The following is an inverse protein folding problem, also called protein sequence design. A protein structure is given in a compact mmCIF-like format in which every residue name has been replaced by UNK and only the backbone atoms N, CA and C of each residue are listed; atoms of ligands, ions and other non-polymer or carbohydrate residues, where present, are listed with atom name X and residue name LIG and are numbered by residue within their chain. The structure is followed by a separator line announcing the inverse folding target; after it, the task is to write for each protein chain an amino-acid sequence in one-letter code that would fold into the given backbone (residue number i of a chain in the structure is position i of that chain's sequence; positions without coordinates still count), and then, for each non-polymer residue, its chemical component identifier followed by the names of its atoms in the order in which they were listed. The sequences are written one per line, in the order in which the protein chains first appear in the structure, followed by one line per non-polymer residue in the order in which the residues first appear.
data_IF_207013249797
#
_entry.id   IF_207013249797
#
_cell.length_a   1.000
_cell.length_b   1.000
_cell.length_c   1.000
_cell.angle_alpha   90.00
_cell.angle_beta   90.00
_cell.angle_gamma   90.00
#
_symmetry.space_group_name_H-M   'P 1'
#
loop_
_entity.id
_entity.type
_entity.pdbx_description
1 polymer ?
#
# COMPACT_ATOMS: atom_id res chain seq x y z
N UNK A 1 -18.70 -63.74 33.45
CA UNK A 1 -19.55 -64.20 34.95
C UNK A 1 -19.44 -62.32 35.20
N UNK A 2 -20.62 -62.37 35.44
CA UNK A 2 -20.86 -60.73 36.17
C UNK A 2 -20.11 -60.78 37.30
N UNK A 3 -19.67 -59.08 37.95
CA UNK A 3 -20.77 -58.39 38.93
C UNK A 3 -20.21 -56.75 38.67
N UNK A 4 -21.44 -56.25 38.57
CA UNK A 4 -21.68 -54.46 38.41
C UNK A 4 -21.78 -54.09 39.83
N UNK A 5 -21.38 -52.72 39.86
CA UNK A 5 -21.60 -51.69 40.99
C UNK A 5 -21.16 -51.73 42.27
N UNK A 6 -20.22 -50.92 42.79
CA UNK A 6 -20.64 -49.40 43.88
C UNK A 6 -20.62 -48.33 43.01
N UNK A 7 -21.31 -47.54 42.94
CA UNK A 7 -21.73 -45.97 42.36
C UNK A 7 -20.96 -44.98 43.69
N UNK A 8 -20.08 -44.01 43.39
CA UNK A 8 -20.30 -42.69 44.18
C UNK A 8 -19.98 -41.59 42.87
N UNK A 9 -21.30 -40.72 42.94
CA UNK A 9 -20.74 -39.04 42.66
C UNK A 9 -21.15 -38.77 43.78
N UNK A 10 -20.94 -37.71 43.89
CA UNK A 10 -21.41 -36.44 43.81
C UNK A 10 -20.61 -35.13 43.68
N UNK A 11 -20.58 -33.83 42.83
CA UNK A 11 -21.49 -33.29 43.01
C UNK A 11 -21.12 -31.80 41.88
N UNK A 12 -22.28 -31.72 41.02
CA UNK A 12 -22.88 -30.20 40.35
C UNK A 12 -21.78 -29.67 40.60
N UNK A 13 -21.05 -28.67 39.96
CA UNK A 13 -20.67 -27.62 40.20
C UNK A 13 -21.06 -26.57 38.65
N UNK A 14 -21.94 -25.69 39.09
CA UNK A 14 -22.84 -24.67 38.40
C UNK A 14 -21.66 -23.60 38.51
N UNK A 15 -21.41 -22.58 37.78
CA UNK A 15 -20.93 -21.34 38.02
C UNK A 15 -19.62 -20.99 37.20
N UNK A 16 -20.13 -20.53 35.86
CA UNK A 16 -19.56 -19.69 34.99
C UNK A 16 -18.09 -19.65 34.57
N UNK A 17 -17.73 -19.40 33.26
CA UNK A 17 -16.90 -19.41 32.32
C UNK A 17 -16.08 -18.26 33.05
N UNK A 18 -14.57 -18.63 33.19
CA UNK A 18 -13.74 -17.65 33.44
C UNK A 18 -13.22 -17.76 31.90
N UNK A 19 -13.75 -16.37 31.43
CA UNK A 19 -13.06 -15.90 30.74
C UNK A 19 -11.12 -15.47 31.64
N UNK A 20 -10.33 -16.45 30.31
CA UNK A 20 -8.56 -16.37 30.71
C UNK A 20 -8.47 -14.88 30.41
N UNK A 21 -8.10 -14.11 31.22
CA UNK A 21 -7.61 -12.39 31.16
C UNK A 21 -6.82 -12.71 29.73
N UNK A 22 -7.46 -11.77 29.03
CA UNK A 22 -6.81 -11.53 27.90
C UNK A 22 -5.40 -10.71 27.68
N UNK A 23 -4.68 -11.29 27.94
CA UNK A 23 -2.79 -11.02 27.66
C UNK A 23 -2.99 -10.01 27.09
N UNK A 24 -3.12 -8.45 26.82
CA UNK A 24 -2.40 -7.83 25.90
C UNK A 24 -1.08 -8.48 25.31
N UNK A 25 -1.32 -8.79 24.09
CA UNK A 25 0.01 -9.44 22.87
C UNK A 25 1.17 -8.24 23.19
N UNK A 26 1.68 -7.85 24.21
CA UNK A 26 3.08 -7.01 24.59
C UNK A 26 4.10 -8.05 23.32
N UNK A 27 3.39 -8.25 22.36
CA UNK A 27 4.91 -8.85 21.15
C UNK A 27 5.54 -7.19 20.47
N UNK A 28 7.04 -7.48 21.18
CA UNK A 28 7.82 -6.46 20.98
C UNK A 28 7.82 -6.21 19.32
N UNK A 29 7.83 -7.46 18.29
CA UNK A 29 8.28 -6.80 17.26
C UNK A 29 6.81 -6.11 16.94
N UNK A 30 5.67 -6.69 17.02
CA UNK A 30 4.49 -5.89 16.80
C UNK A 30 4.59 -4.33 17.01
N UNK A 31 4.89 -4.40 18.08
CA UNK A 31 5.10 -2.22 19.33
C UNK A 31 6.28 -2.38 17.99
N UNK A 32 7.51 -2.26 17.90
CA UNK A 32 8.57 -2.01 16.88
C UNK A 32 7.58 -2.10 15.43
N UNK A 33 6.45 -2.60 14.99
CA UNK A 33 6.71 -2.75 13.27
C UNK A 33 5.09 -0.90 13.62
N UNK A 34 4.97 -1.32 14.41
CA UNK A 34 3.76 -0.06 14.62
C UNK A 34 4.85 1.33 15.09
N UNK A 35 5.65 1.37 15.66
CA UNK A 35 6.45 2.57 15.68
C UNK A 35 7.60 2.83 14.86
N UNK A 36 7.65 2.10 13.52
CA UNK A 36 8.52 1.79 12.25
C UNK A 36 7.80 2.58 11.54
N UNK A 37 6.02 2.40 11.56
CA UNK A 37 5.59 2.52 10.73
C UNK A 37 4.58 3.88 11.04
N UNK A 38 4.70 4.06 12.42
CA UNK A 38 4.91 5.46 12.91
C UNK A 38 5.83 6.70 12.32
N UNK A 39 7.06 6.00 12.01
CA UNK A 39 8.10 6.89 11.53
C UNK A 39 8.30 7.35 9.97
N UNK A 40 7.73 6.37 9.49
CA UNK A 40 7.40 6.59 7.84
C UNK A 40 5.46 6.48 7.47
N UNK A 41 5.87 8.23 8.01
CA UNK A 41 4.47 8.85 7.13
C UNK A 41 4.12 9.26 5.58
N UNK A 42 2.89 8.90 5.10
CA UNK A 42 3.20 9.36 4.12
C UNK A 42 1.37 9.90 3.73
N UNK A 43 1.52 11.44 3.66
CA UNK A 43 -0.60 11.79 3.38
C UNK A 43 -0.42 11.72 2.02
N UNK A 44 -1.53 12.04 1.26
CA UNK A 44 -2.12 12.44 0.48
C UNK A 44 -2.65 13.47 0.30
N UNK A 45 -2.16 14.74 0.38
CA UNK A 45 -2.57 15.97 -0.12
C UNK A 45 -3.93 16.80 -1.24
N UNK A 46 -3.81 16.00 -1.81
CA UNK A 46 -4.63 16.24 -3.18
C UNK A 46 -4.79 14.87 -3.92
N UNK A 47 -5.65 14.52 -4.71
CA UNK A 47 -6.37 13.78 -5.53
C UNK A 47 -6.43 14.74 -6.69
N UNK A 48 -6.60 14.30 -7.60
CA UNK A 48 -7.27 14.99 -9.34
C UNK A 48 -7.51 13.92 -10.63
N UNK A 49 -8.79 13.52 -10.51
CA UNK A 49 -8.73 12.75 -11.67
C UNK A 49 -8.88 13.72 -13.19
N UNK A 50 -8.31 13.25 -13.91
CA UNK A 50 -7.78 13.77 -15.17
C UNK A 50 -8.45 12.76 -16.51
N UNK A 51 -9.49 12.78 -16.86
CA UNK A 51 -10.51 11.95 -18.11
C UNK A 51 -9.43 12.24 -18.91
N UNK A 52 -8.95 11.52 -19.70
CA UNK A 52 -8.25 11.68 -20.93
C UNK A 52 -9.46 10.61 -21.86
N UNK A 53 -9.39 11.51 -23.26
CA UNK A 53 -10.47 11.22 -24.23
C UNK A 53 -10.90 9.71 -24.36
N UNK A 54 -11.80 9.27 -25.10
CA UNK A 54 -12.15 7.60 -25.62
C UNK A 54 -11.49 7.56 -26.80
N UNK A 55 -10.28 7.09 -26.69
CA UNK A 55 -9.47 6.68 -28.30
C UNK A 55 -10.22 6.08 -28.75
N UNK A 56 -10.23 5.32 -30.38
CA UNK A 56 -10.94 4.81 -31.06
C UNK A 56 -10.81 2.74 -30.71
N UNK A 57 -9.36 2.58 -29.64
CA UNK A 57 -9.16 1.37 -29.01
C UNK A 57 -9.48 0.86 -27.70
N UNK A 58 -10.15 2.16 -27.44
CA UNK A 58 -10.04 2.20 -25.76
C UNK A 58 -9.95 3.17 -24.59
N UNK A 59 -9.99 3.24 -23.48
CA UNK A 59 -10.40 4.10 -22.50
C UNK A 59 -8.96 4.56 -21.80
N UNK A 60 -8.31 5.44 -21.65
CA UNK A 60 -7.47 6.43 -21.15
C UNK A 60 -7.76 7.52 -19.81
N UNK A 61 -7.83 6.70 -18.59
CA UNK A 61 -7.87 7.69 -17.07
C UNK A 61 -6.32 8.00 -16.32
N UNK A 62 -6.46 9.46 -16.33
CA UNK A 62 -5.36 9.70 -15.49
C UNK A 62 -5.69 10.19 -13.98
N UNK A 63 -4.53 9.65 -13.13
CA UNK A 63 -5.13 10.07 -11.65
C UNK A 63 -3.84 10.24 -11.63
N UNK A 64 -3.55 12.09 -10.87
CA UNK A 64 -2.59 12.47 -9.91
C UNK A 64 -3.10 12.76 -8.32
N UNK A 65 -1.70 12.67 -7.75
CA UNK A 65 -1.81 12.26 -6.16
C UNK A 65 -0.48 13.48 -6.30
N UNK A 66 -0.88 14.55 -5.29
CA UNK A 66 0.67 15.17 -4.59
C UNK A 66 0.87 14.31 -2.80
N UNK A 67 1.31 14.08 -2.95
CA UNK A 67 2.11 13.46 -1.92
C UNK A 67 2.83 14.46 -0.80
N UNK A 68 2.88 14.31 0.59
CA UNK A 68 3.29 14.90 1.35
C UNK A 68 4.18 13.85 2.62
N UNK A 69 5.08 13.61 2.54
CA UNK A 69 6.23 12.52 3.36
C UNK A 69 7.04 13.14 4.53
N UNK A 70 7.27 12.08 5.39
CA UNK A 70 7.96 12.30 6.21
C UNK A 70 9.85 12.20 5.81
N UNK A 71 10.61 12.88 6.09
CA UNK A 71 12.16 13.20 5.65
C UNK A 71 12.81 12.11 6.08
N UNK A 72 12.21 10.70 6.73
CA UNK A 72 13.13 9.40 6.46
C UNK A 72 12.20 8.46 5.72
N UNK A 73 11.20 8.53 4.83
CA UNK A 73 10.93 7.98 3.61
C UNK A 73 11.95 8.24 2.86
N UNK A 74 12.67 9.84 2.70
CA UNK A 74 13.51 10.08 1.28
C UNK A 74 15.02 9.76 2.15
N UNK A 75 15.42 9.64 3.84
CA UNK A 75 16.75 9.85 3.73
C UNK A 75 17.02 8.45 3.90
N UNK A 76 16.50 7.33 3.97
CA UNK A 76 16.69 5.91 4.52
C UNK A 76 16.44 4.46 3.01
N UNK A 77 16.94 3.96 3.12
CA UNK A 77 16.55 2.69 2.15
C UNK A 77 15.17 1.98 2.79
N UNK A 78 15.11 1.99 4.10
CA UNK A 78 13.83 1.08 4.35
C UNK A 78 12.76 2.44 4.03
N UNK A 79 12.93 3.30 4.36
CA UNK A 79 11.58 4.71 4.02
C UNK A 79 11.58 4.60 2.43
N UNK A 80 12.40 4.25 1.55
CA UNK A 80 12.42 4.46 0.07
C UNK A 80 11.41 3.12 0.04
N UNK A 81 11.65 1.72 0.57
CA UNK A 81 10.95 0.97 0.20
C UNK A 81 9.47 1.06 0.43
N UNK A 82 9.00 1.52 1.85
CA UNK A 82 8.08 2.02 2.05
C UNK A 82 6.95 2.45 1.14
N UNK A 83 7.95 3.62 0.65
CA UNK A 83 7.35 4.52 -0.21
C UNK A 83 7.08 3.84 -1.21
N UNK A 84 7.65 3.10 -2.25
CA UNK A 84 7.29 2.26 -3.32
C UNK A 84 6.21 1.40 -3.09
N UNK A 85 6.19 0.60 -1.83
CA UNK A 85 5.28 -0.19 -1.10
C UNK A 85 3.58 0.46 -1.26
N UNK A 86 3.84 2.14 -0.80
CA UNK A 86 2.78 3.05 -0.83
C UNK A 86 1.94 3.10 -1.86
N UNK A 87 3.00 3.58 -3.08
CA UNK A 87 2.67 3.60 -4.70
C UNK A 87 1.79 2.37 -5.06
N UNK A 88 2.29 1.40 -4.48
CA UNK A 88 2.03 0.11 -5.67
C UNK A 88 0.80 0.21 -4.82
N UNK A 89 0.09 -0.09 -3.38
CA UNK A 89 -1.03 0.40 -2.65
C UNK A 89 -1.81 1.76 -3.78
N UNK A 90 -1.46 2.36 -3.42
CA UNK A 90 -2.14 3.89 -4.05
C UNK A 90 -3.05 3.04 -5.39
N UNK A 91 -2.22 2.76 -6.47
CA UNK A 91 -2.31 2.92 -7.86
C UNK A 91 -3.25 1.57 -7.61
N UNK A 92 -3.07 0.39 -7.27
CA UNK A 92 -4.18 -0.39 -6.78
C UNK A 92 -5.18 -0.71 -7.00
N UNK A 93 -5.33 0.56 -5.41
CA UNK A 93 -6.61 0.90 -4.63
C UNK A 93 -7.37 1.85 -5.45
N UNK A 94 -6.88 2.46 -6.65
CA UNK A 94 -7.29 3.36 -7.18
C UNK A 94 -7.69 3.04 -8.79
N UNK A 95 -7.82 2.21 -9.17
CA UNK A 95 -7.88 1.39 -10.47
C UNK A 95 -9.26 1.83 -10.85
N UNK A 96 -9.24 2.96 -12.24
CA UNK A 96 -10.81 2.92 -12.29
C UNK A 96 -11.78 2.17 -13.43
N UNK A 97 -10.56 0.95 -13.93
CA UNK A 97 -11.52 0.35 -14.47
C UNK A 97 -12.08 -1.09 -13.65
N UNK A 98 -11.37 -1.35 -12.58
CA UNK A 98 -11.40 -2.60 -12.07
C UNK A 98 -11.15 -4.35 -13.25
N UNK A 99 -10.69 -3.74 -13.97
CA UNK A 99 -10.65 -5.16 -14.78
C UNK A 99 -8.92 -5.20 -14.53
N UNK A 100 -8.04 -6.91 -14.51
CA UNK A 100 -6.93 -7.20 -14.62
C UNK A 100 -6.29 -6.59 -15.70
N UNK A 101 -6.96 -6.91 -16.92
CA UNK A 101 -6.00 -6.21 -17.90
C UNK A 101 -5.86 -4.71 -18.04
N UNK A 102 -6.30 -3.93 -17.03
CA UNK A 102 -5.77 -2.72 -17.19
C UNK A 102 -4.47 -2.53 -17.01
N UNK A 103 -3.68 -1.64 -18.15
CA UNK A 103 -2.28 -1.14 -18.50
C UNK A 103 -2.61 -0.18 -17.68
N UNK A 104 -0.93 0.17 -17.17
CA UNK A 104 -0.79 1.26 -15.77
C UNK A 104 0.35 2.01 -15.94
N UNK A 105 0.86 3.12 -16.23
CA UNK A 105 2.32 3.59 -16.45
C UNK A 105 2.16 4.55 -14.83
N UNK A 106 2.66 4.85 -14.12
CA UNK A 106 3.47 5.44 -13.21
C UNK A 106 4.65 6.66 -13.30
N UNK A 107 4.32 7.91 -13.25
CA UNK A 107 5.15 8.61 -13.29
C UNK A 107 5.20 9.49 -11.84
N UNK A 108 6.51 9.78 -11.55
CA UNK A 108 6.93 10.54 -9.92
C UNK A 108 7.93 12.28 -10.17
N UNK A 109 7.47 12.90 -9.91
CA UNK A 109 7.93 14.36 -9.80
C UNK A 109 8.25 14.33 -8.13
N UNK A 110 9.38 15.08 -8.10
CA UNK A 110 9.55 15.99 -6.70
C UNK A 110 10.14 17.37 -6.77
N UNK A 111 9.93 18.06 -6.28
CA UNK A 111 10.70 19.84 -5.71
C UNK A 111 10.70 20.29 -6.96
N UNK A 112 11.54 21.31 -7.63
CA UNK A 112 11.49 22.22 -8.38
C UNK A 112 12.46 21.38 -10.03
N UNK A 113 12.42 20.21 -9.81
CA UNK A 113 13.46 19.63 -11.37
C UNK A 113 12.08 18.88 -12.47
N UNK A 114 12.16 19.31 -13.38
CA UNK A 114 12.01 18.66 -14.56
C UNK A 114 11.97 17.16 -14.42
N UNK A 115 12.39 16.56 -14.05
CA UNK A 115 12.23 15.04 -14.57
C UNK A 115 10.81 14.10 -14.25
N UNK A 116 10.99 13.88 -14.99
CA UNK A 116 9.23 12.73 -15.59
C UNK A 116 10.25 11.53 -15.15
N UNK A 117 9.64 10.64 -13.94
CA UNK A 117 10.28 9.45 -14.01
C UNK A 117 9.47 8.36 -14.31
N UNK A 118 8.72 7.87 -15.56
CA UNK A 118 7.77 6.62 -15.93
C UNK A 118 8.61 5.49 -16.14
N UNK A 119 7.66 4.88 -15.22
CA UNK A 119 7.52 3.14 -15.25
C UNK A 119 6.75 2.90 -16.71
N UNK A 120 7.47 1.83 -17.27
CA UNK A 120 7.03 1.32 -18.80
C UNK A 120 5.14 0.89 -18.13
N UNK A 121 4.71 1.28 -19.11
CA UNK A 121 3.22 0.55 -19.48
C UNK A 121 3.25 -0.69 -19.39
N UNK A 122 2.83 -1.49 -18.52
CA UNK A 122 2.35 -2.70 -18.16
C UNK A 122 1.59 -3.35 -17.31
N UNK A 123 0.75 -4.54 -17.14
CA UNK A 123 -0.84 -5.01 -16.50
C UNK A 123 -0.52 -4.49 -14.82
N UNK A 124 -1.60 -3.70 -14.71
CA UNK A 124 -1.46 -3.64 -13.20
C UNK A 124 -1.21 -4.40 -12.27
N UNK A 125 -1.64 -5.55 -12.41
CA UNK A 125 -1.00 -6.85 -12.05
C UNK A 125 0.36 -7.43 -11.54
N UNK A 126 1.02 -6.54 -12.59
CA UNK A 126 1.98 -7.32 -12.67
C UNK A 126 3.36 -6.12 -12.49
N UNK A 127 3.01 -5.07 -11.93
CA UNK A 127 3.75 -3.79 -11.12
C UNK A 127 4.58 -4.59 -9.82
N UNK A 128 5.17 -4.15 -9.92
CA UNK A 128 6.45 -4.57 -8.96
C UNK A 128 6.65 -3.32 -7.64
N UNK A 129 6.87 -3.61 -6.77
CA UNK A 129 7.44 -2.62 -5.98
C UNK A 129 9.09 -2.11 -6.54
N UNK A 130 9.72 -3.12 -6.98
CA UNK A 130 11.05 -3.38 -8.10
C UNK A 130 10.73 -1.99 -8.99
N UNK A 131 9.54 -1.77 -9.73
CA UNK A 131 9.39 -1.20 -11.29
C UNK A 131 9.74 0.05 -10.65
N UNK A 132 8.83 0.64 -9.15
CA UNK A 132 8.88 1.62 -8.74
C UNK A 132 10.42 2.36 -8.20
N UNK A 133 10.99 0.94 -7.56
CA UNK A 133 12.50 1.97 -6.86
C UNK A 133 13.19 2.12 -8.03
N UNK A 134 12.97 1.35 -9.73
CA UNK A 134 14.06 2.02 -10.30
C UNK A 134 13.42 3.19 -10.43
N UNK A 135 12.64 4.03 -10.83
CA UNK A 135 11.93 4.97 -11.28
C UNK A 135 12.61 6.19 -9.83
N UNK A 136 12.69 5.75 -8.70
CA UNK A 136 12.61 6.58 -7.21
C UNK A 136 14.45 6.67 -7.32
N UNK A 137 15.27 5.79 -7.28
CA UNK A 137 16.84 5.59 -7.26
C UNK A 137 17.83 5.77 -8.16
N UNK A 138 16.81 5.67 -9.38
CA UNK A 138 17.75 5.89 -10.63
C UNK A 138 18.60 7.71 -10.78
N UNK A 139 17.48 8.52 -9.90
CA UNK A 139 17.26 9.86 -9.92
C UNK A 139 17.70 10.37 -8.66
N UNK A 140 19.26 11.20 -9.08
CA UNK A 140 19.29 11.59 -7.85
C UNK A 140 18.96 12.57 -7.55
N UNK A 141 18.32 12.60 -6.11
CA UNK A 141 17.58 13.33 -5.50
C UNK A 141 16.50 13.92 -6.03
N UNK A 142 14.97 13.11 -6.49
CA UNK A 142 13.67 13.37 -6.48
C UNK A 142 13.26 14.41 -5.80
N UNK A 143 13.38 13.89 -4.42
CA UNK A 143 12.67 14.18 -3.05
C UNK A 143 12.99 15.71 -2.45
N UNK A 144 12.87 16.47 -2.81
CA UNK A 144 13.27 17.72 -1.61
C UNK A 144 13.11 17.14 -0.04
N UNK A 145 14.73 17.28 0.71
CA UNK A 145 14.55 17.00 1.94
C UNK A 145 13.89 18.12 2.90
N UNK A 146 13.71 19.47 2.10
CA UNK A 146 12.79 20.78 2.58
C UNK A 146 11.49 20.50 2.19
N UNK A 147 10.99 20.33 1.57
CA UNK A 147 9.69 20.07 1.29
C UNK A 147 9.29 18.85 0.81
N UNK A 148 9.35 17.43 1.75
CA UNK A 148 9.25 16.50 1.47
C UNK A 148 8.13 15.75 0.33
N UNK A 149 7.88 16.55 -0.41
CA UNK A 149 6.89 16.20 -1.48
C UNK A 149 7.15 15.25 -2.59
N UNK A 150 6.18 14.72 -3.31
CA UNK A 150 5.87 13.94 -4.49
C UNK A 150 4.62 14.18 -5.62
N UNK A 151 4.32 14.83 -6.60
CA UNK A 151 3.35 14.27 -7.36
C UNK A 151 3.64 13.10 -8.10
N UNK A 152 2.75 12.13 -7.70
CA UNK A 152 2.54 10.81 -8.50
C UNK A 152 1.22 10.60 -9.44
N UNK A 153 2.16 10.13 -10.42
CA UNK A 153 0.50 10.48 -11.83
C UNK A 153 0.15 8.80 -12.16
N UNK A 154 -0.87 8.59 -12.24
CA UNK A 154 -0.98 7.02 -12.78
C UNK A 154 -1.66 7.45 -14.23
N UNK A 155 -1.36 6.19 -15.04
CA UNK A 155 -1.96 6.80 -16.49
C UNK A 155 -2.59 5.41 -16.60
N UNK A 156 -3.85 4.91 -16.73
CA UNK A 156 -4.59 3.88 -16.74
C UNK A 156 -4.87 4.03 -18.04
N UNK A 157 -4.63 3.15 -18.95
CA UNK A 157 -5.47 2.08 -20.10
C UNK A 157 -5.95 0.89 -20.05
N UNK A 158 -7.28 1.06 -20.82
CA UNK A 158 -8.26 -0.20 -20.55
C UNK A 158 -8.49 -0.57 -22.30
N UNK A 159 -8.07 -1.20 -23.30
CA UNK A 159 -8.85 -2.05 -24.31
C UNK A 159 -9.84 -2.14 -24.04
N UNK A 160 -11.09 -1.49 -24.75
CA UNK A 160 -11.83 -1.84 -24.71
C UNK A 160 -12.24 -3.29 -25.71
N UNK A 161 -11.79 -4.07 -25.14
CA UNK A 161 -11.82 -5.44 -25.79
C UNK A 161 -13.50 -5.58 -25.08
N UNK A 162 -14.09 -4.97 -25.96
CA UNK A 162 -16.05 -5.61 -25.68
C UNK A 162 -16.18 -6.65 -24.60
#
# INVERSE_FOLDING_TARGET
MDHLLNMQNPKHFDGKGQQSPTVPSNDPESELCEVVKSFFKIHALRKTDKISADKSNGQMKSIEFLLQMSRSIILTEPGANVFCDYIVALMKSHNPFTKKETIVSISIEGGDHSGYFGAKFQPIEEVTIRDVIRCVLHSNNILDEKVPRATVTFMYFNSDAT
#
